data_IF_396186761479
#
_entry.id   IF_396186761479
#
_cell.length_a   1.000
_cell.length_b   1.000
_cell.length_c   1.000
_cell.angle_alpha   90.00
_cell.angle_beta   90.00
_cell.angle_gamma   90.00
#
_symmetry.space_group_name_H-M   'P 1'
#
loop_
_entity.id
_entity.type
_entity.pdbx_description
1 polymer ?
#
# COMPACT_ATOMS: atom_id res chain seq x y z
N UNK A 1 -28.11 23.91 14.77
CA UNK A 1 -27.73 22.67 14.40
C UNK A 1 -27.09 22.71 13.16
N UNK A 2 -25.60 22.90 13.47
CA UNK A 2 -24.92 22.84 11.67
C UNK A 2 -24.91 21.67 10.91
N UNK A 3 -25.10 21.38 10.17
CA UNK A 3 -26.01 19.99 8.75
C UNK A 3 -24.04 19.78 8.93
N UNK A 4 -23.86 18.39 9.46
CA UNK A 4 -22.81 17.61 8.98
C UNK A 4 -23.04 17.65 7.54
N UNK A 5 -21.60 18.25 6.76
CA UNK A 5 -21.47 17.47 5.27
C UNK A 5 -21.73 16.13 4.89
N UNK A 6 -21.44 16.07 3.45
CA UNK A 6 -21.36 14.21 3.34
C UNK A 6 -20.17 13.67 3.50
N UNK A 7 -18.88 14.28 3.69
CA UNK A 7 -17.42 13.58 3.64
C UNK A 7 -17.74 14.01 5.79
N UNK A 8 -18.01 14.45 6.35
CA UNK A 8 -18.18 13.91 7.89
C UNK A 8 -19.29 12.93 8.30
N UNK A 9 -20.16 12.97 7.52
CA UNK A 9 -21.61 11.81 7.77
C UNK A 9 -20.71 10.25 7.07
N UNK A 10 -20.32 10.31 5.83
CA UNK A 10 -19.05 9.25 5.65
C UNK A 10 -17.79 8.94 6.29
N UNK A 11 -17.47 9.91 7.10
CA UNK A 11 -16.03 9.59 7.49
C UNK A 11 -17.33 8.86 9.10
N UNK A 12 -17.72 9.68 9.65
CA UNK A 12 -18.52 8.99 10.80
C UNK A 12 -19.29 7.77 10.71
N UNK A 13 -20.50 7.37 9.54
CA UNK A 13 -20.38 6.33 9.04
C UNK A 13 -19.30 4.89 9.02
N UNK A 14 -17.92 5.22 8.48
CA UNK A 14 -16.91 4.37 8.32
C UNK A 14 -15.87 4.34 10.01
N UNK A 15 -16.00 5.11 10.72
CA UNK A 15 -15.18 5.17 11.89
C UNK A 15 -16.29 4.14 12.90
N UNK A 16 -17.69 4.52 13.03
CA UNK A 16 -18.80 3.48 13.79
C UNK A 16 -18.93 2.53 13.24
N UNK A 17 -18.61 1.77 11.76
CA UNK A 17 -18.39 0.56 11.76
C UNK A 17 -17.68 0.08 12.32
N UNK A 18 -15.61 0.82 12.01
CA UNK A 18 -14.83 0.03 12.98
C UNK A 18 -14.91 0.02 14.46
N UNK A 19 -15.86 0.77 15.39
CA UNK A 19 -15.77 0.78 16.78
C UNK A 19 -16.66 -0.13 16.87
N UNK A 20 -17.76 -0.78 15.78
CA UNK A 20 -18.62 -1.62 16.14
C UNK A 20 -17.43 -2.90 15.90
N UNK A 21 -17.04 -2.87 14.97
CA UNK A 21 -15.58 -4.19 15.12
C UNK A 21 -14.34 -3.96 15.92
N UNK A 22 -15.06 -3.53 17.20
CA UNK A 22 -14.08 -4.68 18.30
C UNK A 22 -14.52 -6.03 18.22
N UNK A 23 -13.44 -6.56 17.48
CA UNK A 23 -13.76 -8.28 17.00
C UNK A 23 -13.17 -9.36 18.13
N UNK A 24 -14.80 -9.26 18.97
CA UNK A 24 -15.06 -9.92 19.89
C UNK A 24 -16.81 -10.80 18.92
N UNK A 25 -16.63 -10.68 17.89
CA UNK A 25 -17.53 -11.60 17.00
C UNK A 25 -17.12 -13.13 18.14
N UNK A 26 -18.78 -14.26 18.46
CA UNK A 26 -18.04 -14.81 19.38
C UNK A 26 -17.89 -16.04 18.28
N UNK A 27 -16.88 -16.10 18.52
CA UNK A 27 -16.44 -17.48 17.06
C UNK A 27 -17.47 -18.73 17.40
N UNK A 28 -18.63 -18.32 17.15
CA UNK A 28 -19.66 -19.57 17.04
C UNK A 28 -19.46 -20.42 16.13
N UNK A 29 -18.66 -21.67 16.54
CA UNK A 29 -18.34 -22.70 15.82
C UNK A 29 -17.13 -23.03 15.11
N UNK A 30 -15.93 -23.97 15.81
CA UNK A 30 -14.86 -24.36 15.55
C UNK A 30 -13.98 -23.24 15.24
N UNK A 31 -12.34 -23.62 15.73
CA UNK A 31 -11.08 -23.14 15.25
C UNK A 31 -10.94 -23.63 14.03
N UNK A 32 -11.36 -22.11 12.97
CA UNK A 32 -10.74 -22.60 11.16
C UNK A 32 -9.44 -22.53 11.20
N UNK A 33 -8.91 -23.83 11.22
CA UNK A 33 -7.76 -23.97 11.23
C UNK A 33 -7.66 -23.20 9.64
N UNK A 34 -6.66 -22.19 9.97
CA UNK A 34 -6.33 -20.83 8.56
C UNK A 34 -5.03 -22.13 8.26
N UNK A 35 -5.33 -22.50 6.93
CA UNK A 35 -4.86 -23.35 6.11
C UNK A 35 -3.50 -22.30 5.96
N UNK A 36 -2.38 -23.64 5.95
CA UNK A 36 -1.11 -22.82 5.73
C UNK A 36 -0.33 -23.02 4.31
N UNK A 37 0.55 -22.39 3.86
CA UNK A 37 1.21 -22.68 2.72
C UNK A 37 1.76 -24.15 2.68
N UNK A 38 2.25 -24.71 3.54
CA UNK A 38 2.75 -26.21 4.53
C UNK A 38 1.50 -26.73 3.74
N UNK A 39 0.19 -26.37 4.54
CA UNK A 39 -1.13 -27.62 3.81
C UNK A 39 -1.32 -27.70 3.24
N UNK A 40 -1.25 -26.88 1.88
CA UNK A 40 -1.25 -26.68 0.43
C UNK A 40 -0.21 -27.47 -0.17
N UNK A 41 1.15 -27.56 0.23
CA UNK A 41 2.27 -28.53 -0.53
C UNK A 41 2.07 -29.74 0.27
N UNK A 42 1.93 -30.40 0.99
CA UNK A 42 0.92 -31.41 1.73
C UNK A 42 -0.20 -32.08 0.60
N UNK A 43 -0.64 -31.19 0.56
CA UNK A 43 -1.88 -31.96 0.30
C UNK A 43 -1.88 -32.01 -1.11
N UNK A 44 -1.42 -30.85 -2.37
CA UNK A 44 -0.95 -31.15 -3.74
C UNK A 44 0.51 -32.44 -3.51
N UNK A 45 1.21 -32.50 -2.49
CA UNK A 45 1.92 -33.12 -2.91
C UNK A 45 3.10 -32.83 -3.84
N UNK A 46 3.69 -31.75 -3.19
CA UNK A 46 4.88 -30.77 -3.85
C UNK A 46 5.39 -30.05 -2.69
N UNK A 47 6.33 -29.75 -2.91
CA UNK A 47 7.03 -28.41 -1.64
C UNK A 47 6.60 -27.38 -1.45
N UNK A 48 6.45 -26.54 -0.64
CA UNK A 48 6.29 -25.36 -0.22
C UNK A 48 6.67 -24.73 -1.04
N UNK A 49 8.04 -24.73 -1.21
CA UNK A 49 8.54 -23.41 -2.39
C UNK A 49 8.18 -23.78 -3.56
N UNK A 50 7.40 -24.94 -4.55
CA UNK A 50 6.82 -25.40 -5.54
C UNK A 50 5.76 -24.23 -5.33
N UNK A 51 4.70 -24.58 -4.27
CA UNK A 51 3.57 -23.98 -4.04
C UNK A 51 3.93 -22.08 -4.28
N UNK A 52 5.11 -21.89 -3.50
CA UNK A 52 5.47 -20.04 -3.55
C UNK A 52 5.40 -20.18 -5.03
N UNK A 53 6.05 -20.93 -5.42
CA UNK A 53 6.13 -20.20 -7.40
C UNK A 53 5.07 -20.48 -7.89
N UNK A 54 3.67 -21.07 -7.74
CA UNK A 54 2.72 -21.50 -8.40
C UNK A 54 2.33 -20.14 -8.41
N UNK A 55 2.48 -19.49 -7.33
CA UNK A 55 1.48 -18.54 -6.53
C UNK A 55 1.92 -17.22 -6.87
N UNK A 56 3.54 -16.67 -7.09
CA UNK A 56 4.07 -15.70 -7.71
C UNK A 56 5.15 -15.61 -8.78
N UNK A 57 5.30 -16.71 -9.36
CA UNK A 57 5.97 -16.99 -10.76
C UNK A 57 5.57 -18.03 -11.16
N UNK A 58 3.94 -18.48 -11.74
CA UNK A 58 3.31 -19.33 -12.23
C UNK A 58 4.12 -19.79 -13.54
N UNK A 59 4.86 -19.08 -14.03
CA UNK A 59 5.69 -18.96 -15.30
C UNK A 59 6.59 -20.06 -15.48
N UNK A 60 7.23 -20.12 -14.30
CA UNK A 60 7.80 -21.26 -14.13
C UNK A 60 7.86 -22.66 -14.21
N UNK A 61 6.47 -23.01 -13.70
CA UNK A 61 6.32 -24.10 -13.24
C UNK A 61 4.95 -25.26 -14.46
N UNK A 62 5.30 -25.87 -14.58
CA UNK A 62 4.59 -27.11 -15.47
C UNK A 62 3.06 -26.62 -15.04
N UNK A 63 2.41 -26.85 -16.31
CA UNK A 63 1.12 -26.92 -15.96
C UNK A 63 0.18 -27.56 -15.33
N UNK A 64 0.89 -29.20 -15.04
CA UNK A 64 -0.14 -29.82 -14.17
C UNK A 64 0.54 -29.85 -12.67
N UNK A 65 1.23 -29.45 -12.60
CA UNK A 65 1.62 -28.87 -10.97
C UNK A 65 1.14 -27.68 -10.87
N UNK A 66 0.68 -27.20 -11.52
CA UNK A 66 -0.26 -25.67 -11.06
C UNK A 66 -1.81 -25.75 -10.78
N UNK A 67 -2.32 -26.49 -11.93
CA UNK A 67 -3.35 -27.61 -11.22
C UNK A 67 -3.72 -28.23 -10.02
N UNK A 68 -3.06 -29.28 -9.81
CA UNK A 68 -2.35 -29.80 -8.71
C UNK A 68 -2.85 -28.83 -7.21
N UNK A 69 -1.79 -27.86 -7.11
CA UNK A 69 -1.65 -26.70 -6.33
C UNK A 69 -3.27 -25.84 -6.45
N UNK A 70 -3.09 -25.43 -7.09
CA UNK A 70 -4.24 -24.66 -7.53
C UNK A 70 -5.67 -25.22 -6.99
N UNK A 71 -6.23 -26.90 -7.30
CA UNK A 71 -7.27 -27.88 -7.10
C UNK A 71 -6.88 -27.92 -4.80
N UNK A 72 -5.60 -27.93 -4.42
CA UNK A 72 -5.54 -27.81 -3.22
C UNK A 72 -6.03 -26.66 -2.77
N UNK A 73 -5.61 -26.02 -2.84
CA UNK A 73 -5.75 -24.15 -2.49
C UNK A 73 -6.99 -24.11 -2.67
N UNK A 74 -8.11 -24.79 -3.39
CA UNK A 74 -9.53 -24.50 -3.31
C UNK A 74 -9.97 -25.62 -2.05
N UNK A 75 -9.70 -26.51 -2.25
CA UNK A 75 -10.28 -27.64 -1.34
C UNK A 75 -9.68 -26.81 0.16
N UNK A 76 -8.43 -26.33 0.09
CA UNK A 76 -8.14 -26.09 1.74
C UNK A 76 -8.74 -24.36 2.01
N UNK A 77 -9.44 -23.82 0.85
CA UNK A 77 -9.71 -22.65 1.05
C UNK A 77 -8.81 -21.29 1.21
N UNK A 78 -7.63 -21.85 0.96
CA UNK A 78 -6.67 -20.95 0.61
C UNK A 78 -6.41 -19.74 0.65
N UNK A 79 -5.92 -19.26 1.34
CA UNK A 79 -5.95 -17.32 0.60
C UNK A 79 -4.54 -17.25 1.13
N UNK A 80 -3.74 -16.81 -0.28
CA UNK A 80 -2.35 -16.28 0.03
C UNK A 80 -2.01 -14.79 0.70
N UNK A 81 -1.23 -15.70 2.15
CA UNK A 81 -1.16 -13.89 2.84
C UNK A 81 -0.40 -13.18 2.68
N UNK A 82 -0.85 -11.69 2.02
CA UNK A 82 -0.38 -10.48 1.38
C UNK A 82 0.33 -10.31 2.44
N UNK A 83 0.74 -10.13 3.90
CA UNK A 83 1.44 -9.70 4.73
C UNK A 83 2.29 -10.94 5.29
N UNK A 84 2.36 -11.78 5.34
CA UNK A 84 3.41 -12.96 5.15
C UNK A 84 4.30 -12.64 3.74
N UNK A 85 3.58 -12.56 2.59
CA UNK A 85 4.40 -12.56 1.23
C UNK A 85 4.92 -11.10 1.50
N UNK A 86 4.77 -9.85 1.81
CA UNK A 86 5.67 -8.83 2.43
C UNK A 86 6.82 -8.72 3.04
N UNK A 87 6.37 -9.35 4.27
CA UNK A 87 7.76 -9.79 5.08
C UNK A 87 8.91 -10.29 4.53
N UNK A 88 8.16 -11.46 3.81
CA UNK A 88 9.32 -12.40 2.80
C UNK A 88 10.10 -11.27 2.22
N UNK A 89 9.68 -10.60 1.16
CA UNK A 89 10.37 -10.00 0.06
C UNK A 89 10.94 -8.65 0.75
N UNK A 90 10.27 -8.15 1.43
CA UNK A 90 10.34 -6.58 2.40
C UNK A 90 9.64 -5.81 1.50
N UNK A 91 8.64 -5.69 1.17
CA UNK A 91 7.98 -5.28 0.38
C UNK A 91 6.55 -5.46 0.43
N UNK A 92 5.60 -4.33 0.38
CA UNK A 92 4.17 -3.98 0.98
C UNK A 92 3.23 -4.07 -0.65
N UNK A 93 4.10 -3.55 -1.17
CA UNK A 93 3.32 -3.02 -2.57
C UNK A 93 2.56 -1.94 -2.34
N UNK A 94 2.93 -0.62 -1.81
CA UNK A 94 2.28 -0.05 -0.97
C UNK A 94 2.82 1.07 -1.36
N UNK A 95 2.27 2.47 -1.93
CA UNK A 95 3.00 3.76 -1.80
C UNK A 95 2.56 4.70 -0.79
N UNK A 96 3.40 5.29 -0.15
CA UNK A 96 2.83 6.58 0.50
C UNK A 96 2.77 7.73 -0.02
N UNK A 97 1.74 8.83 0.16
CA UNK A 97 1.58 9.84 -0.41
C UNK A 97 1.52 10.73 0.44
N UNK A 98 2.87 11.76 1.02
CA UNK A 98 2.27 12.64 1.75
C UNK A 98 2.19 13.80 1.64
N UNK A 99 1.26 14.80 2.06
CA UNK A 99 0.62 15.59 1.94
C UNK A 99 0.74 16.19 3.29
N UNK A 100 1.52 17.39 3.42
CA UNK A 100 0.96 18.13 4.95
C UNK A 100 -0.23 18.39 5.47
N UNK A 101 -0.46 18.56 6.66
CA UNK A 101 -2.22 18.78 6.82
C UNK A 101 -2.67 20.05 6.85
N UNK A 102 -1.80 21.45 6.94
CA UNK A 102 -1.93 22.52 6.28
C UNK A 102 -2.10 22.86 4.83
N UNK A 103 -2.05 21.88 4.01
CA UNK A 103 -2.60 21.83 2.42
C UNK A 103 -4.14 21.79 2.63
N UNK A 104 -4.42 22.58 1.35
CA UNK A 104 -6.31 21.80 1.57
C UNK A 104 -6.60 20.61 0.35
N UNK A 105 -7.36 20.01 0.46
CA UNK A 105 -6.55 18.83 -0.44
C UNK A 105 -7.52 19.30 -1.43
N UNK A 106 -8.73 20.11 -1.31
CA UNK A 106 -9.46 20.47 -2.16
C UNK A 106 -9.17 21.58 -3.32
N UNK A 107 -7.61 22.07 -3.00
CA UNK A 107 -7.12 22.56 -3.82
C UNK A 107 -6.85 22.23 -5.07
N UNK A 108 -7.56 22.87 -6.34
CA UNK A 108 -7.37 22.19 -7.56
C UNK A 108 -6.02 21.69 -7.52
N UNK A 109 -5.14 21.73 -7.42
CA UNK A 109 -3.69 21.23 -7.85
C UNK A 109 -3.78 19.79 -6.80
N UNK A 110 -4.08 20.17 -5.37
CA UNK A 110 -3.75 18.86 -4.79
C UNK A 110 -4.89 18.12 -5.29
N UNK A 111 -6.24 17.99 -6.00
CA UNK A 111 -6.85 17.32 -6.79
C UNK A 111 -6.13 16.19 -7.85
N UNK A 112 -5.39 17.13 -9.02
CA UNK A 112 -4.84 17.16 -10.08
C UNK A 112 -3.61 15.94 -10.11
N UNK A 113 -3.03 16.69 -8.64
CA UNK A 113 -1.64 15.21 -8.23
C UNK A 113 -2.13 14.21 -8.07
N UNK A 114 -3.24 14.25 -7.03
CA UNK A 114 -3.78 13.01 -6.41
C UNK A 114 -4.25 12.31 -7.75
N UNK A 115 -5.43 12.96 -8.41
CA UNK A 115 -5.81 11.64 -9.31
C UNK A 115 -4.47 11.62 -10.54
N UNK A 116 -3.82 12.39 -10.77
CA UNK A 116 -2.60 11.80 -11.86
C UNK A 116 -1.69 10.84 -10.84
N UNK A 117 -1.76 10.55 -9.96
CA UNK A 117 -0.91 9.87 -9.07
C UNK A 117 -1.63 8.16 -9.11
N UNK A 118 -2.96 8.51 -8.48
CA UNK A 118 -4.25 7.41 -8.98
C UNK A 118 -3.76 7.10 -10.49
N UNK A 119 -4.17 7.15 -11.29
CA UNK A 119 -3.87 6.92 -12.48
C UNK A 119 -2.80 6.29 -12.85
N UNK A 120 -1.62 6.94 -12.56
CA UNK A 120 -0.39 6.28 -12.71
C UNK A 120 0.02 4.53 -11.78
N UNK A 121 -0.06 4.60 -10.47
CA UNK A 121 -0.43 3.43 -9.98
C UNK A 121 -1.22 2.08 -10.25
N UNK A 122 -2.52 2.82 -10.38
CA UNK A 122 -3.25 1.59 -10.82
C UNK A 122 -3.20 1.12 -12.33
N UNK A 123 -2.29 1.83 -12.85
CA UNK A 123 -1.63 1.04 -14.05
C UNK A 123 -0.66 -0.05 -14.11
N UNK A 124 -0.04 0.17 -12.63
CA UNK A 124 0.54 -0.46 -12.18
C UNK A 124 0.42 -1.70 -10.88
N UNK A 125 -1.08 -1.66 -10.78
CA UNK A 125 -1.82 -2.38 -9.60
C UNK A 125 -0.65 -2.01 -8.68
N UNK A 126 -0.72 -0.94 -8.09
CA UNK A 126 -0.19 -0.53 -6.69
C UNK A 126 -1.29 0.64 -6.31
N UNK A 127 -1.61 0.10 -4.99
CA UNK A 127 -2.30 0.83 -3.75
C UNK A 127 -1.29 2.02 -3.43
N UNK A 128 -2.21 2.85 -2.87
CA UNK A 128 -1.73 4.07 -2.33
C UNK A 128 -2.50 4.48 -1.09
N UNK A 129 -1.40 4.98 0.01
CA UNK A 129 -2.45 5.92 0.81
C UNK A 129 -1.80 7.59 0.70
N UNK A 130 -3.07 7.98 1.37
CA UNK A 130 -2.80 9.68 1.87
C UNK A 130 -1.95 10.05 2.99
N UNK A 131 -1.25 10.25 3.19
CA UNK A 131 -0.59 10.98 4.41
C UNK A 131 -0.67 11.89 5.00
N UNK A 132 -1.23 12.53 6.49
CA UNK A 132 -1.33 14.06 6.44
C UNK A 132 -0.19 14.02 7.67
N UNK A 133 0.06 13.17 8.07
CA UNK A 133 1.10 13.25 9.42
C UNK A 133 2.16 12.30 9.46
N UNK A 134 3.27 12.63 9.81
CA UNK A 134 4.27 11.91 9.74
C UNK A 134 4.38 10.42 11.28
N UNK A 135 3.87 10.23 11.93
CA UNK A 135 3.29 9.74 13.45
C UNK A 135 2.98 8.72 13.20
N UNK A 136 2.40 7.77 11.94
CA UNK A 136 1.38 7.05 11.72
C UNK A 136 2.66 5.72 11.02
N UNK A 137 3.21 4.90 11.80
CA UNK A 137 4.24 3.75 11.30
C UNK A 137 3.37 2.97 10.48
N UNK A 138 3.45 2.60 9.24
CA UNK A 138 3.36 1.47 8.63
C UNK A 138 3.91 1.52 7.96
N UNK A 139 4.46 -0.31 6.90
CA UNK A 139 5.91 -0.07 6.27
C UNK A 139 4.81 0.01 4.30
N UNK A 140 6.12 1.01 3.86
CA UNK A 140 5.83 1.04 2.44
C UNK A 140 6.63 0.90 1.50
N UNK A 141 6.60 0.94 0.36
CA UNK A 141 7.95 0.35 -0.58
C UNK A 141 8.27 1.99 -0.67
N UNK A 142 7.98 3.09 -0.39
CA UNK A 142 8.66 4.37 -0.97
C UNK A 142 7.45 5.69 -0.93
N UNK A 143 8.01 6.94 -1.07
CA UNK A 143 7.37 8.35 -0.56
C UNK A 143 7.10 8.82 -1.86
N UNK A 144 5.77 9.55 -1.95
CA UNK A 144 5.68 10.54 -2.85
C UNK A 144 5.31 11.60 -2.35
N UNK A 145 5.91 13.16 -1.84
CA UNK A 145 6.02 13.83 -1.20
C UNK A 145 5.53 15.21 -2.03
N UNK A 146 4.76 16.11 -1.59
CA UNK A 146 4.66 17.43 -2.05
C UNK A 146 4.46 18.50 -1.05
N UNK A 147 4.52 19.52 -1.54
CA UNK A 147 3.88 20.75 0.09
C UNK A 147 4.86 20.92 1.11
N UNK A 148 6.44 20.63 1.24
CA UNK A 148 6.93 20.56 2.15
C UNK A 148 8.20 21.86 2.05
N UNK A 149 8.33 22.59 2.73
CA UNK A 149 8.88 23.58 2.88
C UNK A 149 10.62 23.30 2.92
N UNK A 150 11.65 23.84 2.67
CA UNK A 150 13.18 23.31 2.46
C UNK A 150 13.72 22.37 3.63
N UNK A 151 13.09 22.63 4.92
CA UNK A 151 13.99 22.23 6.26
C UNK A 151 12.85 20.44 6.33
N UNK A 152 12.02 21.39 6.15
CA UNK A 152 10.96 20.00 6.26
C UNK A 152 11.05 18.41 5.12
N UNK A 153 11.80 18.95 3.87
CA UNK A 153 12.40 17.95 3.06
C UNK A 153 13.25 17.11 3.59
N UNK A 154 14.02 18.08 4.52
CA UNK A 154 15.79 17.26 4.97
C UNK A 154 15.40 16.18 6.44
N UNK A 155 13.98 17.11 7.04
CA UNK A 155 13.94 15.68 7.77
C UNK A 155 12.96 14.64 7.81
N UNK A 156 12.22 14.53 6.46
CA UNK A 156 11.37 14.21 5.21
C UNK A 156 12.29 12.92 4.84
N UNK A 157 13.20 13.27 4.40
CA UNK A 157 14.53 12.59 3.27
C UNK A 157 15.64 12.00 4.78
N UNK A 158 15.35 12.29 5.98
CA UNK A 158 15.89 11.49 7.37
C UNK A 158 15.19 10.41 8.15
N UNK A 159 14.05 10.75 7.55
CA UNK A 159 13.07 9.67 8.17
C UNK A 159 12.64 8.72 7.35
N UNK A 160 12.73 8.95 5.95
CA UNK A 160 12.85 7.75 4.75
C UNK A 160 13.79 6.99 4.78
N UNK A 161 15.26 7.58 4.79
CA UNK A 161 16.45 7.10 4.73
C UNK A 161 16.56 6.09 6.28
N UNK A 162 16.34 6.31 7.11
CA UNK A 162 16.27 6.01 8.30
C UNK A 162 15.63 4.07 8.07
N UNK A 163 14.33 4.35 7.17
CA UNK A 163 13.45 2.87 6.83
C UNK A 163 13.73 2.24 5.30
N UNK A 164 15.02 2.90 4.73
CA UNK A 164 15.93 2.16 3.73
C UNK A 164 14.25 2.63 2.56
N UNK A 165 13.93 3.71 2.29
CA UNK A 165 12.83 3.49 1.58
C UNK A 165 12.91 5.01 0.52
N UNK A 166 12.90 5.03 -0.91
CA UNK A 166 12.95 5.78 -1.62
C UNK A 166 11.90 6.88 -1.29
N UNK A 167 12.35 8.20 -1.66
CA UNK A 167 11.58 9.28 -1.76
C UNK A 167 11.32 9.86 -3.27
N UNK A 168 10.19 10.33 -3.84
CA UNK A 168 10.32 11.50 -4.94
C UNK A 168 9.11 12.95 -4.20
N UNK A 169 10.67 13.81 -4.63
CA UNK A 169 9.22 14.80 -4.37
C UNK A 169 9.22 15.59 -5.22
N UNK A 170 7.69 16.02 -5.18
CA UNK A 170 7.05 16.96 -6.42
C UNK A 170 7.24 18.51 -6.20
N UNK A 171 8.35 18.95 -6.33
CA UNK A 171 8.86 20.38 -6.20
C UNK A 171 10.77 20.07 -6.76
N UNK A 172 10.99 21.68 -5.98
CA UNK A 172 12.58 21.26 -5.93
C UNK A 172 13.73 21.18 -4.40
N UNK A 173 14.64 20.49 -5.07
CA UNK A 173 15.40 20.26 -3.54
C UNK A 173 16.74 20.16 -4.62
N UNK A 174 17.91 20.37 -3.52
CA UNK A 174 19.52 20.55 -3.83
C UNK A 174 19.84 19.38 -3.15
N UNK A 175 19.06 18.54 -2.39
CA UNK A 175 19.60 17.23 -1.81
C UNK A 175 20.07 16.20 -2.88
N UNK A 176 21.31 16.02 -3.30
CA UNK A 176 21.78 14.73 -4.14
C UNK A 176 21.15 13.41 -4.37
N UNK A 177 20.32 13.32 -3.68
CA UNK A 177 19.54 11.72 -3.05
C UNK A 177 18.15 11.60 -3.40
N UNK A 178 17.29 13.10 -3.29
CA UNK A 178 16.17 12.81 -3.71
C UNK A 178 15.45 13.23 -4.62
N UNK A 179 15.34 12.35 -5.25
CA UNK A 179 14.61 12.66 -6.88
C UNK A 179 13.19 13.44 -6.84
N UNK A 180 13.49 14.67 -7.99
CA UNK A 180 12.54 15.27 -7.82
C UNK A 180 11.93 15.53 -9.40
N UNK A 181 10.54 16.13 -9.17
CA UNK A 181 9.95 16.39 -10.57
C UNK A 181 9.23 17.55 -10.41
N UNK A 182 9.61 18.77 -10.96
CA UNK A 182 9.37 20.06 -11.01
C UNK A 182 8.90 20.66 -12.60
N UNK A 183 8.05 21.48 -12.05
CA UNK A 183 7.31 22.19 -12.95
C UNK A 183 8.55 22.83 -14.06
N UNK A 184 9.06 23.21 -15.26
CA UNK A 184 9.63 24.02 -16.10
C UNK A 184 9.11 25.05 -15.38
N UNK A 185 9.35 26.33 -14.99
CA UNK A 185 8.71 27.43 -14.25
C UNK A 185 9.09 28.83 -15.50
N UNK A 186 10.64 28.62 -15.79
CA UNK A 186 11.03 29.42 -17.25
C UNK A 186 10.16 28.98 -18.60
N UNK A 187 9.46 27.67 -18.80
CA UNK A 187 9.36 27.61 -20.15
C UNK A 187 7.68 28.22 -20.42
N UNK A 188 6.98 28.58 -19.25
CA UNK A 188 5.80 28.94 -18.45
C UNK A 188 5.53 29.88 -18.67
N UNK A 189 6.33 30.79 -18.34
CA UNK A 189 6.42 32.52 -18.44
C UNK A 189 6.63 32.81 -19.84
N UNK A 190 7.30 32.33 -20.89
CA UNK A 190 7.22 32.93 -22.04
C UNK A 190 5.84 32.81 -22.64
#
# INVERSE_FOLDING_TARGET
>A
MIALTFQEKLALYITSKNDSANISAPIIGGVGYMSTLKDVAQRAGVSSITVSRVINTPELVKEKTKDKVMLAMAELKYVPNAAAKSLAVNRTGLIDVFIPSDIDLNNPFVMHFIAGISNALSKRMYPFLILRDKKKEHLCDGYIVTGLLRDEINEFYAYASERDRPVVLFGHTNLPKVSCIDVDNFAGAE
#
